data_IF_524294065394
#
_entry.id   IF_524294065394
#
_cell.length_a   1.000
_cell.length_b   1.000
_cell.length_c   1.000
_cell.angle_alpha   90.00
_cell.angle_beta   90.00
_cell.angle_gamma   90.00
#
_symmetry.space_group_name_H-M   'P 1'
#
loop_
_entity.id
_entity.type
_entity.pdbx_description
1 polymer ?
#
# COMPACT_ATOMS: atom_id res chain seq x y z
N UNK A 1 9.96 23.45 27.50
CA UNK A 1 9.78 21.76 28.01
C UNK A 1 9.78 20.80 26.59
N UNK A 2 8.91 21.12 25.80
CA UNK A 2 8.15 20.27 24.89
C UNK A 2 9.59 19.47 24.08
N UNK A 3 10.83 19.91 23.75
CA UNK A 3 11.57 19.30 23.10
C UNK A 3 12.39 17.52 23.53
N UNK A 4 12.37 17.91 25.11
CA UNK A 4 12.22 16.43 25.44
C UNK A 4 11.15 15.50 25.52
N UNK A 5 10.64 16.32 25.94
CA UNK A 5 9.16 15.49 25.61
C UNK A 5 8.45 14.76 24.48
N UNK A 6 8.87 15.82 23.22
CA UNK A 6 9.33 15.18 21.87
C UNK A 6 9.79 13.99 21.59
N UNK A 7 10.87 14.02 22.40
CA UNK A 7 12.26 13.19 22.49
C UNK A 7 12.02 11.74 22.80
N UNK A 8 10.75 11.88 23.91
CA UNK A 8 10.68 10.57 25.23
C UNK A 8 10.01 10.05 24.35
N UNK A 9 8.86 10.51 24.17
CA UNK A 9 7.34 10.02 22.93
C UNK A 9 7.92 9.24 21.48
N UNK A 10 9.05 10.30 20.98
CA UNK A 10 9.88 9.53 19.72
C UNK A 10 10.28 8.07 20.27
N UNK A 11 10.89 7.54 21.24
CA UNK A 11 11.76 7.02 22.00
C UNK A 11 11.11 5.35 21.80
N UNK A 12 9.79 5.83 23.00
CA UNK A 12 8.34 4.77 23.11
C UNK A 12 7.88 4.27 21.91
N UNK A 13 8.26 5.24 20.92
CA UNK A 13 7.11 4.91 19.65
C UNK A 13 8.29 4.19 19.09
N UNK A 14 9.59 4.67 18.61
CA UNK A 14 10.30 3.92 18.02
C UNK A 14 10.62 2.22 18.73
N UNK A 15 10.59 2.33 19.93
CA UNK A 15 10.58 0.93 20.56
C UNK A 15 9.60 -0.17 20.33
N UNK A 16 8.14 0.57 20.40
CA UNK A 16 7.43 -0.03 20.05
C UNK A 16 6.89 -0.91 18.64
N UNK A 17 7.36 0.02 17.84
CA UNK A 17 7.37 0.18 15.91
C UNK A 17 8.30 -1.68 15.87
N UNK A 18 9.58 -1.23 16.99
CA UNK A 18 10.73 -2.28 16.98
C UNK A 18 10.43 -3.77 17.36
N UNK A 19 9.53 -3.42 18.92
CA UNK A 19 8.66 -5.14 19.01
C UNK A 19 7.80 -5.34 17.95
N UNK A 20 7.33 -4.72 17.09
CA UNK A 20 6.53 -4.58 16.11
C UNK A 20 7.13 -5.46 14.71
N UNK A 21 8.21 -5.27 14.77
CA UNK A 21 9.66 -5.54 13.41
C UNK A 21 9.18 -7.29 14.14
N UNK A 22 10.23 -7.02 15.39
CA UNK A 22 10.73 -8.25 16.09
C UNK A 22 10.11 -9.29 16.05
N UNK A 23 8.74 -9.22 16.81
CA UNK A 23 7.32 -10.24 16.86
C UNK A 23 7.13 -10.82 15.14
N UNK A 24 7.02 -9.82 14.16
CA UNK A 24 6.98 -10.18 12.57
C UNK A 24 8.45 -11.60 12.26
N UNK A 25 8.88 -10.89 12.50
CA UNK A 25 10.22 -11.37 12.22
C UNK A 25 10.14 -13.28 12.73
N UNK A 26 10.17 -12.79 14.18
CA UNK A 26 10.37 -14.34 15.03
C UNK A 26 8.97 -15.11 14.14
N UNK A 27 7.45 -14.49 14.15
CA UNK A 27 6.78 -15.13 13.50
C UNK A 27 7.03 -15.46 11.43
N UNK A 28 7.45 -14.68 11.15
CA UNK A 28 8.13 -15.05 10.04
C UNK A 28 8.97 -16.54 9.69
N UNK A 29 10.53 -16.45 10.69
CA UNK A 29 11.20 -17.52 10.90
C UNK A 29 10.12 -18.45 10.99
N UNK A 30 9.12 -18.83 12.65
CA UNK A 30 8.67 -19.94 12.76
C UNK A 30 7.78 -20.44 11.74
N UNK A 31 7.19 -19.53 10.66
CA UNK A 31 6.43 -20.34 9.38
C UNK A 31 7.45 -20.84 8.02
N UNK A 32 8.36 -20.62 8.41
CA UNK A 32 9.28 -20.83 7.36
C UNK A 32 10.02 -21.98 8.23
N UNK A 33 10.35 -22.05 8.96
CA UNK A 33 11.13 -23.34 10.02
C UNK A 33 9.67 -24.41 10.13
N UNK A 34 7.64 -24.27 9.97
CA UNK A 34 6.98 -25.30 9.51
C UNK A 34 6.98 -25.68 7.76
N UNK A 35 7.66 -25.34 6.96
CA UNK A 35 7.82 -25.73 6.02
C UNK A 35 6.43 -24.92 5.55
N UNK A 36 6.02 -24.27 6.08
CA UNK A 36 4.43 -23.38 5.26
C UNK A 36 4.67 -22.65 3.88
N UNK A 37 6.13 -22.71 3.41
CA UNK A 37 5.75 -21.48 2.13
C UNK A 37 6.05 -22.55 1.31
N UNK A 38 5.93 -23.92 1.40
CA UNK A 38 5.98 -25.25 0.41
C UNK A 38 4.44 -25.23 0.06
N UNK A 39 3.56 -25.53 1.28
CA UNK A 39 2.27 -25.48 0.72
C UNK A 39 1.08 -24.19 0.49
N UNK A 40 1.55 -23.23 0.65
CA UNK A 40 0.94 -22.21 0.21
C UNK A 40 1.29 -21.76 -1.67
N UNK A 41 2.73 -21.53 -1.65
CA UNK A 41 3.19 -22.04 -3.00
C UNK A 41 2.47 -23.43 -4.09
N UNK A 42 2.40 -24.21 -3.22
CA UNK A 42 1.31 -25.46 -4.26
C UNK A 42 0.23 -25.29 -4.09
N UNK A 43 -0.36 -24.07 -3.44
CA UNK A 43 -1.89 -24.30 -3.31
C UNK A 43 -2.00 -22.67 -4.56
N UNK A 44 -0.70 -22.40 -4.37
CA UNK A 44 -0.77 -20.82 -5.83
C UNK A 44 -0.83 -21.71 -7.17
N UNK A 45 0.03 -22.88 -7.25
CA UNK A 45 0.27 -23.49 -8.36
C UNK A 45 -0.93 -23.91 -8.46
N UNK A 46 -2.20 -24.29 -7.34
CA UNK A 46 -3.59 -25.02 -8.68
C UNK A 46 -4.30 -24.00 -9.09
N UNK A 47 -4.49 -22.40 -8.91
CA UNK A 47 -5.29 -21.92 -9.96
C UNK A 47 -5.12 -22.66 -11.39
N UNK A 48 -5.84 -23.29 -11.15
CA UNK A 48 -5.84 -23.77 -12.43
C UNK A 48 -7.33 -23.23 -13.93
N UNK A 49 -7.54 -22.11 -12.99
CA UNK A 49 -8.10 -20.63 -13.55
C UNK A 49 -7.76 -20.12 -14.85
N UNK A 50 -6.54 -20.31 -14.27
CA UNK A 50 -5.36 -19.33 -15.76
C UNK A 50 -5.75 -20.73 -17.06
N UNK A 51 -5.37 -22.22 -16.62
CA UNK A 51 -5.53 -23.48 -17.90
C UNK A 51 -7.45 -23.13 -18.13
N UNK A 52 -8.41 -23.45 -17.38
CA UNK A 52 -9.36 -23.03 -17.93
C UNK A 52 -9.84 -22.39 -18.47
N UNK A 53 -9.46 -20.95 -18.48
CA UNK A 53 -9.68 -19.41 -19.20
C UNK A 53 -8.87 -19.47 -20.75
N UNK A 54 -8.07 -20.24 -20.52
CA UNK A 54 -6.95 -20.85 -21.78
C UNK A 54 -7.95 -21.65 -22.62
N UNK A 55 -8.00 -22.98 -22.40
CA UNK A 55 -9.14 -23.53 -22.72
C UNK A 55 -10.41 -23.21 -23.80
N UNK A 56 -10.84 -22.45 -22.37
CA UNK A 56 -12.04 -21.95 -23.27
C UNK A 56 -12.01 -21.02 -24.23
N UNK A 57 -10.73 -19.60 -24.09
CA UNK A 57 -10.72 -19.07 -25.49
C UNK A 57 -10.09 -20.49 -26.34
N UNK A 58 -9.68 -21.30 -26.45
CA UNK A 58 -8.94 -22.05 -27.82
C UNK A 58 -10.37 -22.51 -28.30
N UNK A 59 -11.75 -23.37 -27.09
CA UNK A 59 -12.53 -23.98 -27.88
C UNK A 59 -13.70 -23.02 -28.21
N UNK A 60 -13.80 -21.32 -27.96
CA UNK A 60 -14.34 -20.63 -28.64
C UNK A 60 -14.25 -20.32 -29.74
N UNK A 61 -12.52 -20.39 -29.78
CA UNK A 61 -11.88 -19.92 -31.15
C UNK A 61 -12.42 -21.00 -32.67
N UNK A 62 -11.95 -22.13 -31.79
CA UNK A 62 -13.02 -23.58 -32.78
C UNK A 62 -14.11 -23.71 -33.27
N UNK A 63 -15.16 -23.60 -31.97
CA UNK A 63 -16.44 -23.08 -32.33
C UNK A 63 -16.73 -22.09 -33.73
N UNK A 64 -15.95 -21.02 -33.41
CA UNK A 64 -15.92 -19.84 -34.38
C UNK A 64 -15.32 -20.41 -35.63
N UNK A 65 -14.43 -20.79 -36.00
CA UNK A 65 -13.97 -21.63 -37.30
C UNK A 65 -14.93 -22.14 -37.81
N UNK A 66 -15.65 -23.31 -37.20
CA UNK A 66 -16.65 -24.75 -36.79
C UNK A 66 -17.30 -23.51 -38.05
N UNK A 67 -18.02 -22.86 -36.85
CA UNK A 67 -19.48 -22.04 -37.80
C UNK A 67 -19.23 -21.30 -38.59
N UNK A 68 -17.65 -20.90 -39.47
CA UNK A 68 -17.49 -20.23 -40.44
C UNK A 68 -17.40 -21.32 -41.39
N UNK A 69 -16.98 -22.06 -41.37
CA UNK A 69 -16.80 -23.48 -42.35
C UNK A 69 -18.54 -24.08 -42.78
N UNK A 70 -19.26 -23.91 -41.60
CA UNK A 70 -20.35 -24.66 -41.94
C UNK A 70 -21.38 -23.36 -42.70
N UNK A 71 -21.37 -21.85 -42.27
CA UNK A 71 -21.60 -20.90 -42.99
C UNK A 71 -21.47 -20.86 -43.83
N UNK A 72 -20.03 -21.12 -44.99
CA UNK A 72 -20.32 -21.41 -46.12
C UNK A 72 -20.09 -22.20 -47.15
N UNK A 73 -20.96 -23.45 -46.73
CA UNK A 73 -21.28 -24.38 -47.45
C UNK A 73 -22.97 -24.96 -46.91
N UNK A 74 -23.83 -23.91 -46.70
CA UNK A 74 -24.85 -23.84 -46.54
C UNK A 74 -25.43 -22.73 -47.94
N UNK A 75 -26.46 -23.07 -48.38
CA UNK A 75 -27.66 -22.61 -49.77
C UNK A 75 -27.38 -21.16 -49.44
N UNK A 76 -27.38 -20.33 -49.66
CA UNK A 76 -27.07 -18.74 -50.27
C UNK A 76 -28.92 -18.19 -49.77
N UNK A 77 -30.01 -18.88 -49.75
CA UNK A 77 -31.23 -18.75 -48.99
C UNK A 77 -31.44 -18.39 -47.25
N UNK A 78 -30.62 -18.61 -46.74
CA UNK A 78 -30.39 -18.54 -45.46
C UNK A 78 -29.44 -17.75 -44.70
N UNK A 79 -29.41 -16.53 -45.26
CA UNK A 79 -28.82 -15.42 -45.26
C UNK A 79 -28.58 -14.91 -43.44
N UNK A 80 -28.19 -15.74 -42.36
CA UNK A 80 -28.14 -15.40 -41.58
C UNK A 80 -27.01 -14.29 -40.91
N UNK A 81 -27.43 -12.95 -40.51
CA UNK A 81 -26.17 -12.20 -40.14
C UNK A 81 -25.44 -11.95 -39.60
N UNK A 82 -24.26 -12.42 -39.86
CA UNK A 82 -23.09 -12.66 -38.86
C UNK A 82 -22.39 -11.61 -37.75
N UNK A 83 -23.43 -10.61 -37.53
CA UNK A 83 -23.04 -9.57 -36.80
C UNK A 83 -23.01 -10.19 -35.73
N UNK A 84 -24.46 -10.79 -35.13
CA UNK A 84 -24.43 -11.08 -33.60
C UNK A 84 -23.68 -12.37 -33.17
N UNK A 85 -23.35 -13.14 -33.88
CA UNK A 85 -22.27 -13.91 -33.65
C UNK A 85 -20.27 -13.31 -33.52
N UNK A 86 -20.34 -12.30 -33.90
CA UNK A 86 -19.58 -11.39 -33.77
C UNK A 86 -19.62 -11.04 -32.34
N UNK A 87 -20.56 -10.17 -32.34
CA UNK A 87 -20.48 -9.53 -30.90
C UNK A 87 -20.62 -10.83 -29.73
N UNK A 88 -20.74 -11.96 -30.12
CA UNK A 88 -20.74 -12.54 -28.74
C UNK A 88 -19.45 -13.41 -28.99
N UNK A 89 -19.11 -13.46 -30.07
CA UNK A 89 -17.03 -13.74 -29.96
C UNK A 89 -16.40 -12.66 -29.57
N UNK A 90 -17.13 -11.78 -29.64
CA UNK A 90 -16.06 -10.14 -28.78
C UNK A 90 -16.32 -10.29 -27.19
N UNK A 91 -17.95 -10.90 -26.53
CA UNK A 91 -18.31 -10.48 -25.68
C UNK A 91 -17.14 -12.17 -24.97
N UNK A 92 -16.98 -13.00 -25.29
CA UNK A 92 -16.67 -14.39 -24.81
C UNK A 92 -14.94 -14.12 -24.99
N UNK A 93 -14.55 -13.01 -25.55
CA UNK A 93 -13.18 -13.09 -25.49
C UNK A 93 -12.80 -11.78 -24.16
N UNK A 94 -13.74 -10.88 -24.06
CA UNK A 94 -13.56 -9.97 -23.48
C UNK A 94 -13.93 -10.33 -21.73
N UNK A 95 -15.01 -10.98 -21.85
CA UNK A 95 -15.29 -11.19 -20.35
C UNK A 95 -13.79 -11.89 -19.61
N UNK A 96 -13.13 -13.33 -20.02
CA UNK A 96 -12.04 -13.69 -19.35
C UNK A 96 -11.12 -12.65 -18.89
N UNK A 97 -11.27 -11.70 -20.43
CA UNK A 97 -9.61 -10.36 -19.93
C UNK A 97 -10.17 -9.45 -18.91
N UNK A 98 -11.12 -9.27 -18.84
CA UNK A 98 -11.78 -8.55 -17.79
C UNK A 98 -11.70 -8.99 -16.29
N UNK A 99 -12.18 -10.50 -16.50
CA UNK A 99 -12.14 -11.17 -15.20
C UNK A 99 -10.67 -11.79 -14.84
N UNK A 100 -10.01 -11.71 -15.38
CA UNK A 100 -8.01 -11.94 -15.20
C UNK A 100 -7.88 -10.68 -14.53
N UNK A 101 -8.08 -9.35 -15.39
CA UNK A 101 -7.59 -8.20 -14.97
C UNK A 101 -8.49 -7.59 -13.63
N UNK A 102 -9.21 -7.72 -13.43
CA UNK A 102 -10.44 -7.70 -11.92
C UNK A 102 -9.62 -8.38 -10.87
N UNK A 103 -9.40 -10.07 -11.43
CA UNK A 103 -9.00 -10.78 -10.11
C UNK A 103 -7.86 -11.17 -9.94
N UNK A 104 -6.56 -10.22 -10.59
CA UNK A 104 -5.10 -9.69 -10.29
C UNK A 104 -5.16 -8.95 -9.46
N UNK A 105 -6.64 -7.92 -9.35
CA UNK A 105 -5.96 -6.40 -8.10
C UNK A 105 -6.34 -7.29 -6.78
N UNK A 106 -7.31 -8.49 -6.62
CA UNK A 106 -8.19 -9.51 -5.60
C UNK A 106 -7.20 -10.21 -5.33
N UNK A 107 -5.84 -10.98 -5.87
CA UNK A 107 -5.45 -11.75 -4.53
C UNK A 107 -5.42 -11.45 -3.01
N UNK A 108 -6.01 -12.53 -2.32
CA UNK A 108 -6.04 -12.35 -0.91
C UNK A 108 -4.19 -12.47 -0.60
N UNK A 109 -4.18 -11.35 0.21
CA UNK A 109 -2.41 -11.39 0.47
C UNK A 109 -2.57 -13.09 1.41
N UNK A 110 -1.52 -13.57 1.32
CA UNK A 110 -1.63 -14.31 2.40
C UNK A 110 -1.33 -13.81 3.88
N UNK A 111 -1.49 -14.82 4.61
CA UNK A 111 -0.89 -14.14 5.87
C UNK A 111 0.57 -13.56 5.99
N UNK A 112 1.62 -14.41 5.50
CA UNK A 112 2.58 -14.40 5.56
C UNK A 112 2.78 -12.93 4.38
N UNK A 113 2.43 -12.74 3.54
CA UNK A 113 3.03 -11.33 2.44
C UNK A 113 2.00 -10.17 3.45
N UNK A 114 1.24 -10.40 4.65
CA UNK A 114 0.53 -9.28 5.68
C UNK A 114 1.86 -8.79 6.07
N UNK A 115 2.33 -10.27 6.78
CA UNK A 115 3.08 -10.07 8.30
C UNK A 115 4.51 -9.50 7.52
N UNK A 116 5.21 -9.81 6.30
CA UNK A 116 6.12 -9.83 5.71
C UNK A 116 5.84 -7.85 5.46
N UNK A 117 4.98 -7.51 4.70
CA UNK A 117 4.01 -5.96 4.65
C UNK A 117 4.36 -4.73 5.60
N UNK A 118 3.82 -5.70 6.31
CA UNK A 118 3.72 -4.93 8.25
C UNK A 118 5.06 -4.62 8.52
N UNK A 119 5.92 -5.56 8.56
CA UNK A 119 7.46 -5.18 8.97
C UNK A 119 8.52 -4.49 8.10
N UNK A 120 8.44 -4.85 6.89
CA UNK A 120 8.62 -3.27 5.32
C UNK A 120 8.17 -2.46 6.12
N UNK A 121 7.05 -2.14 6.17
CA UNK A 121 6.25 -1.27 6.43
C UNK A 121 7.20 -0.04 7.68
N UNK A 122 6.67 -0.92 8.40
CA UNK A 122 7.46 -0.53 9.80
C UNK A 122 8.98 -0.13 9.91
N UNK A 123 9.84 -0.81 9.27
CA UNK A 123 11.13 -1.03 9.13
C UNK A 123 11.17 0.84 8.30
N UNK A 124 10.57 0.78 7.00
CA UNK A 124 10.73 2.20 6.22
C UNK A 124 10.26 3.15 7.86
N UNK A 125 9.76 3.35 8.32
CA UNK A 125 8.92 4.14 8.94
C UNK A 125 10.05 4.03 9.98
N UNK A 126 10.60 3.43 10.98
CA UNK A 126 11.84 3.78 11.37
C UNK A 126 13.01 4.32 10.98
N UNK A 127 13.17 3.59 10.03
CA UNK A 127 14.89 4.03 9.55
C UNK A 127 14.55 5.48 8.47
N UNK A 128 13.57 5.55 7.98
CA UNK A 128 13.33 7.22 7.62
C UNK A 128 12.09 8.01 7.98
N UNK A 129 11.47 8.13 9.06
CA UNK A 129 10.74 9.31 9.62
C UNK A 129 11.67 9.28 10.88
N UNK A 130 11.21 8.04 11.73
CA UNK A 130 11.76 8.36 12.99
C UNK A 130 13.23 8.71 13.60
N UNK A 131 14.15 7.70 12.98
CA UNK A 131 15.45 8.20 13.46
C UNK A 131 15.88 9.62 12.64
N UNK A 132 15.48 9.46 11.65
CA UNK A 132 16.18 11.18 11.08
C UNK A 132 15.20 12.32 11.96
N UNK A 133 14.24 12.12 12.09
CA UNK A 133 13.58 12.89 13.02
C UNK A 133 13.86 13.14 14.74
N UNK A 134 14.34 11.83 15.01
CA UNK A 134 15.06 12.43 16.18
C UNK A 134 16.59 13.09 16.14
N UNK A 135 16.71 12.19 15.14
CA UNK A 135 18.47 13.16 15.10
C UNK A 135 18.33 14.70 14.90
N UNK A 136 17.79 15.15 13.35
CA UNK A 136 17.25 16.83 13.51
C UNK A 136 16.76 17.35 14.74
N UNK A 137 15.89 16.69 16.05
CA UNK A 137 15.49 17.51 16.62
C UNK A 137 16.41 17.16 18.06
N UNK A 138 17.39 15.98 18.29
CA UNK A 138 18.53 16.37 19.06
C UNK A 138 19.61 17.62 18.45
N UNK A 139 19.72 17.87 17.36
CA UNK A 139 20.63 18.71 16.98
C UNK A 139 20.06 19.94 16.50
N UNK A 140 18.77 20.05 16.75
CA UNK A 140 17.88 21.40 16.52
C UNK A 140 18.22 21.87 14.91
N UNK A 141 18.22 20.54 14.23
CA UNK A 141 18.56 20.77 12.58
C UNK A 141 16.91 21.19 11.89
N UNK A 142 16.79 22.30 12.02
CA UNK A 142 15.53 22.54 10.74
C UNK A 142 15.29 22.39 9.48
N UNK A 143 16.67 22.49 8.98
CA UNK A 143 17.01 21.73 7.12
C UNK A 143 16.47 20.92 7.56
N UNK A 144 16.75 20.00 7.80
CA UNK A 144 16.78 18.46 8.28
C UNK A 144 15.46 18.06 8.34
N UNK A 145 14.67 18.85 9.69
CA UNK A 145 12.99 18.88 9.56
C UNK A 145 12.56 19.06 8.27
N UNK A 146 12.47 19.94 7.53
CA UNK A 146 11.97 21.02 6.53
C UNK A 146 12.08 19.46 5.39
N UNK A 147 13.26 18.62 5.14
CA UNK A 147 13.64 17.63 4.46
C UNK A 147 12.74 16.60 4.47
N UNK A 148 13.02 16.38 5.65
CA UNK A 148 11.64 14.79 6.67
C UNK A 148 10.07 15.42 5.90
N UNK A 149 9.84 16.51 5.96
CA UNK A 149 8.28 16.82 5.34
C UNK A 149 8.21 16.61 3.86
N UNK A 150 9.34 17.63 3.22
CA UNK A 150 9.14 16.75 1.61
C UNK A 150 9.27 15.94 1.17
N UNK A 151 10.11 14.61 2.29
CA UNK A 151 10.14 13.31 2.01
C UNK A 151 8.63 12.44 2.38
N UNK A 152 8.31 13.08 3.21
CA UNK A 152 6.37 12.44 3.84
C UNK A 152 5.41 12.72 2.56
N UNK A 153 6.09 13.85 1.73
CA UNK A 153 5.04 14.77 0.67
C UNK A 153 5.07 13.91 -0.65
N UNK A 154 6.37 13.88 -1.04
CA UNK A 154 6.92 13.19 -2.13
C UNK A 154 7.39 11.60 -2.20
N UNK A 155 7.73 11.21 -1.32
CA UNK A 155 7.90 9.54 -1.21
C UNK A 155 6.26 9.41 -1.20
N UNK A 156 5.75 8.41 -1.96
CA UNK A 156 4.44 7.74 -1.83
C UNK A 156 4.81 6.44 -0.91
N UNK A 157 5.71 5.74 -1.33
CA UNK A 157 6.38 4.62 -0.42
C UNK A 157 6.28 4.98 1.57
N UNK A 158 6.84 6.25 1.67
CA UNK A 158 7.12 6.66 3.22
C UNK A 158 5.49 6.99 3.39
N UNK A 159 4.37 7.71 2.83
CA UNK A 159 3.32 7.85 2.89
C UNK A 159 2.10 6.88 3.39
N UNK A 160 2.51 5.81 2.68
CA UNK A 160 2.01 4.87 2.49
C UNK A 160 2.42 3.95 3.93
N UNK A 161 3.44 4.06 4.52
CA UNK A 161 3.81 3.07 5.36
C UNK A 161 3.64 3.91 6.36
N UNK A 162 3.52 4.97 6.48
CA UNK A 162 2.67 5.57 8.01
C UNK A 162 1.41 5.78 7.96
N UNK A 163 0.76 5.63 6.62
CA UNK A 163 -0.57 4.84 6.64
C UNK A 163 -0.73 3.60 7.39
N UNK A 164 0.08 2.89 7.23
CA UNK A 164 -0.18 1.70 7.07
C UNK A 164 0.12 0.66 8.48
N UNK A 165 1.29 1.66 9.13
CA UNK A 165 1.14 1.31 10.46
C UNK A 165 0.68 2.84 11.44
N UNK A 166 -0.31 2.89 11.25
CA UNK A 166 -1.22 3.96 11.84
C UNK A 166 -0.62 5.16 12.88
N UNK A 167 0.88 5.21 12.11
CA UNK A 167 1.09 6.82 12.80
C UNK A 167 0.52 8.17 12.26
N UNK A 168 -0.05 8.35 11.51
CA UNK A 168 -1.22 9.63 11.30
C UNK A 168 -1.36 9.65 9.54
N UNK A 169 -1.72 10.65 9.30
CA UNK A 169 -1.84 11.19 7.68
C UNK A 169 -0.34 11.85 7.54
N UNK A 170 0.36 10.99 6.44
CA UNK A 170 1.70 11.94 6.39
C UNK A 170 1.48 13.40 5.96
N UNK A 171 0.19 13.67 5.27
CA UNK A 171 0.21 15.38 4.97
C UNK A 171 0.22 15.97 5.83
N UNK A 172 -0.35 15.60 6.82
CA UNK A 172 -0.60 16.64 8.51
C UNK A 172 0.59 16.80 9.19
N UNK A 173 1.33 15.16 9.24
CA UNK A 173 2.90 15.16 9.87
C UNK A 173 3.54 16.22 9.01
N UNK A 174 3.76 16.22 7.67
CA UNK A 174 4.83 17.15 6.72
C UNK A 174 4.61 18.42 7.09
N UNK A 175 2.86 18.58 7.24
CA UNK A 175 2.37 20.42 7.75
C UNK A 175 3.12 20.69 9.30
N UNK A 176 2.91 19.33 10.53
CA UNK A 176 3.11 19.81 11.66
C UNK A 176 4.59 20.34 11.30
N UNK A 177 5.68 19.32 10.38
CA UNK A 177 6.59 19.58 10.61
C UNK A 177 7.33 21.27 9.75
N UNK A 178 6.43 21.64 8.89
CA UNK A 178 6.59 22.69 8.12
C UNK A 178 6.32 24.05 9.09
N UNK A 179 5.23 23.70 10.10
CA UNK A 179 4.88 24.63 11.06
C UNK A 179 6.35 25.07 12.40
N UNK A 180 6.93 24.06 12.60
CA UNK A 180 7.21 23.99 13.48
C UNK A 180 8.85 24.67 12.89
N UNK A 181 9.44 24.34 11.78
CA UNK A 181 10.54 24.63 11.25
C UNK A 181 10.19 26.64 11.04
N UNK A 182 8.78 26.86 10.55
CA UNK A 182 8.74 28.33 9.94
C UNK A 182 8.32 29.03 11.07
N UNK A 183 7.89 28.29 12.18
CA UNK A 183 7.25 29.05 12.87
C UNK A 183 7.70 30.94 13.33
N UNK A 184 6.45 31.50 12.91
CA UNK A 184 6.48 32.87 13.53
C UNK A 184 5.00 33.35 14.92
N UNK A 185 5.71 34.48 15.76
CA UNK A 185 4.70 35.14 16.34
C UNK A 185 3.72 35.26 15.69
N UNK A 186 2.52 35.22 16.25
CA UNK A 186 1.04 35.04 16.02
C UNK A 186 0.56 33.94 14.90
N UNK A 187 1.26 32.77 14.88
CA UNK A 187 0.78 31.56 14.31
C UNK A 187 0.09 30.41 15.38
N UNK A 188 0.22 31.07 16.71
CA UNK A 188 -0.52 30.35 17.58
C UNK A 188 -1.74 29.51 17.73
N UNK A 189 -2.65 30.11 16.25
CA UNK A 189 -3.68 29.69 16.11
C UNK A 189 -3.78 28.35 15.49
N UNK A 190 -3.04 28.66 14.06
CA UNK A 190 -2.52 27.74 13.20
C UNK A 190 -2.14 26.51 14.17
N UNK A 191 -1.11 26.80 14.49
CA UNK A 191 -0.92 25.38 15.81
C UNK A 191 -1.67 24.82 16.53
N UNK A 192 -2.32 26.05 17.23
CA UNK A 192 -3.28 25.14 17.93
C UNK A 192 -4.26 24.65 17.26
N UNK A 193 -4.90 24.67 15.82
CA UNK A 193 -5.68 24.27 14.82
C UNK A 193 -4.94 22.46 14.16
N UNK A 194 -4.03 23.03 14.43
CA UNK A 194 -3.30 21.56 13.71
C UNK A 194 -3.27 20.70 14.94
N UNK A 195 -2.41 20.71 16.07
CA UNK A 195 -2.51 20.38 17.32
C UNK A 195 -3.78 19.26 17.35
N UNK A 196 -5.17 19.90 17.32
CA UNK A 196 -6.30 19.41 17.22
C UNK A 196 -6.34 18.27 16.24
N UNK A 197 -5.88 18.15 15.29
CA UNK A 197 -6.39 17.32 14.00
C UNK A 197 -4.87 16.38 13.95
N UNK A 198 -3.66 16.27 14.71
CA UNK A 198 -2.38 15.80 14.75
C UNK A 198 -3.07 14.45 15.52
N UNK A 199 -2.83 13.27 15.06
CA UNK A 199 -2.65 12.11 15.68
C UNK A 199 -1.79 11.30 15.81
N UNK A 200 -0.40 12.00 15.46
CA UNK A 200 0.84 11.79 15.88
C UNK A 200 1.44 12.35 17.15
N UNK A 201 1.71 12.03 18.23
CA UNK A 201 1.72 12.17 19.59
C UNK A 201 3.05 12.85 19.76
N UNK A 202 4.02 11.91 19.32
CA UNK A 202 5.26 12.80 19.40
C UNK A 202 5.35 14.44 18.46
N UNK A 203 4.84 14.88 17.10
CA UNK A 203 4.73 15.97 16.67
C UNK A 203 3.99 16.41 17.11
N UNK A 204 3.00 16.28 18.00
CA UNK A 204 2.17 16.79 18.50
C UNK A 204 2.81 17.75 20.09
N UNK A 205 3.78 16.55 20.62
CA UNK A 205 4.17 17.38 21.69
C UNK A 205 5.52 18.16 21.64
N UNK A 206 6.23 18.27 20.10
CA UNK A 206 6.75 19.19 19.49
C UNK A 206 6.35 20.40 18.84
N UNK A 207 4.91 20.63 18.48
CA UNK A 207 3.85 21.70 18.35
C UNK A 207 3.50 22.53 19.97
N UNK A 208 3.44 21.88 20.55
CA UNK A 208 3.28 22.09 22.14
C UNK A 208 4.24 23.20 23.03
N UNK A 209 5.34 22.82 22.18
CA UNK A 209 6.28 23.20 22.78
C UNK A 209 6.62 24.56 22.84
N UNK A 210 5.95 24.83 21.36
CA UNK A 210 6.31 26.13 20.71
C UNK A 210 5.10 27.26 21.50
N UNK A 211 4.12 26.42 21.41
CA UNK A 211 2.90 27.81 22.26
C UNK A 211 3.38 27.48 23.63
N UNK A 212 3.37 26.59 24.52
CA UNK A 212 3.79 26.35 25.89
C UNK A 212 4.50 27.07 26.80
N UNK A 213 5.83 27.40 26.20
CA UNK A 213 7.24 27.42 26.04
C UNK A 213 7.66 26.87 27.60
#
# INVERSE_FOLDING_TARGET
>A
MGREEALKEIEVRMRRLQAEVELAEERLRYLEELGVPSKYRALRRKDSAHTYLLLMAVWVLLGFLLFIVTSRRLPYWFGFPLSPYLLVMLVVMLLPLVYYYLSRRNEPKTPMEELEERERMARLVLSRFYRPLRKALEKDDRSAMEKLAEELLNDPLLGRAIEETREGDPKMMAYALYLYTEYRQGMEEEVRETISRLSNRPLRALLLGLIEG
#
